data_IF_277212278313
#
_entry.id   IF_277212278313
#
_cell.length_a   1.000
_cell.length_b   1.000
_cell.length_c   1.000
_cell.angle_alpha   90.00
_cell.angle_beta   90.00
_cell.angle_gamma   90.00
#
_symmetry.space_group_name_H-M   'P 1'
#
loop_
_entity.id
_entity.type
_entity.pdbx_description
1 polymer ?
#
# COMPACT_ATOMS: atom_id res chain seq x y z
N UNK A 1 -42.69 -4.67 12.57
CA UNK A 1 -42.65 -3.63 13.37
C UNK A 1 -41.19 -2.68 12.70
N UNK A 2 -40.35 -3.64 12.38
CA UNK A 2 -39.41 -3.01 11.96
C UNK A 2 -38.92 -2.89 10.22
N UNK A 3 -40.13 -3.56 9.89
CA UNK A 3 -40.10 -3.13 8.13
C UNK A 3 -40.77 -1.84 7.79
N UNK A 4 -41.57 -1.15 8.33
CA UNK A 4 -41.75 0.46 8.49
C UNK A 4 -40.71 1.30 9.04
N UNK A 5 -39.63 1.21 9.32
CA UNK A 5 -38.60 2.13 9.76
C UNK A 5 -38.30 2.71 8.36
N UNK A 6 -37.77 3.88 7.91
CA UNK A 6 -37.72 4.93 7.22
C UNK A 6 -35.54 4.37 7.16
N UNK A 7 -35.31 3.78 6.29
CA UNK A 7 -34.17 3.38 5.67
C UNK A 7 -32.60 4.20 6.62
N UNK A 8 -32.83 5.46 6.18
CA UNK A 8 -31.93 6.16 7.18
C UNK A 8 -31.87 6.20 8.55
N UNK A 9 -32.84 5.97 9.10
CA UNK A 9 -33.30 5.42 10.93
C UNK A 9 -32.52 4.26 10.96
N UNK A 10 -33.05 3.21 10.33
CA UNK A 10 -32.36 1.62 10.22
C UNK A 10 -31.00 1.93 10.26
N UNK A 11 -30.36 2.42 8.84
CA UNK A 11 -28.67 2.56 9.27
C UNK A 11 -27.97 3.34 10.11
N UNK A 12 -28.91 3.85 10.78
CA UNK A 12 -28.06 4.65 11.88
C UNK A 12 -28.68 3.95 12.91
N UNK A 13 -29.87 2.48 13.05
CA UNK A 13 -29.43 1.89 14.41
C UNK A 13 -28.75 0.87 14.46
N UNK A 14 -28.42 0.49 12.43
CA UNK A 14 -27.29 -0.98 12.77
C UNK A 14 -25.78 0.23 13.03
N UNK A 15 -25.97 0.81 12.76
CA UNK A 15 -24.66 1.87 12.96
C UNK A 15 -23.78 1.18 14.45
N UNK A 16 -24.87 1.22 15.45
CA UNK A 16 -24.28 0.92 16.71
C UNK A 16 -24.36 -0.23 16.92
N UNK A 17 -24.52 -1.04 16.17
CA UNK A 17 -24.12 -2.91 16.41
C UNK A 17 -23.14 -3.39 15.89
N UNK A 18 -22.49 -3.68 16.59
CA UNK A 18 -20.96 -4.34 16.65
C UNK A 18 -21.52 -6.01 15.23
N UNK A 19 -22.35 -6.68 16.01
CA UNK A 19 -22.47 -7.84 15.01
C UNK A 19 -24.34 -7.94 14.36
N UNK A 20 -23.82 -7.60 12.97
CA UNK A 20 -25.05 -7.90 12.29
C UNK A 20 -25.61 -9.20 11.89
N UNK A 21 -24.63 -10.09 11.80
CA UNK A 21 -24.84 -11.28 11.58
C UNK A 21 -26.42 -12.17 11.87
N UNK A 22 -26.49 -11.91 13.52
CA UNK A 22 -27.85 -12.20 13.40
C UNK A 22 -29.50 -11.47 12.63
N UNK A 23 -28.82 -10.69 12.52
CA UNK A 23 -30.10 -9.45 12.01
C UNK A 23 -30.13 -9.65 10.08
N UNK A 24 -28.73 -9.97 9.62
CA UNK A 24 -29.08 -10.07 8.19
C UNK A 24 -30.09 -11.72 7.69
N UNK A 25 -30.12 -12.86 8.50
CA UNK A 25 -30.63 -13.41 8.17
C UNK A 25 -32.11 -13.98 9.02
N UNK A 26 -32.94 -12.72 10.10
CA UNK A 26 -34.04 -12.33 10.20
C UNK A 26 -34.96 -11.76 9.34
N UNK A 27 -34.85 -11.43 8.31
CA UNK A 27 -35.94 -10.85 7.38
C UNK A 27 -35.40 -10.13 5.58
N UNK A 28 -35.84 -10.61 4.97
CA UNK A 28 -35.05 -9.94 3.73
C UNK A 28 -35.07 -8.38 3.90
N UNK A 29 -35.52 -7.38 4.31
CA UNK A 29 -35.45 -6.07 4.30
C UNK A 29 -34.44 -5.87 4.89
N UNK A 30 -34.40 -6.75 6.17
CA UNK A 30 -33.21 -6.50 7.08
C UNK A 30 -31.73 -7.46 6.27
N UNK A 31 -32.03 -7.83 5.21
CA UNK A 31 -30.33 -8.67 5.18
C UNK A 31 -30.52 -7.29 3.36
N UNK A 32 -31.65 -6.53 3.14
CA UNK A 32 -30.98 -5.59 2.52
C UNK A 32 -30.61 -4.03 2.72
N UNK A 33 -30.82 -3.94 4.25
CA UNK A 33 -30.75 -2.51 4.66
C UNK A 33 -29.38 -2.97 5.71
N UNK A 34 -29.07 -4.29 5.96
CA UNK A 34 -27.70 -4.30 6.49
C UNK A 34 -26.63 -4.52 5.43
N UNK A 35 -26.74 -5.30 4.04
CA UNK A 35 -26.01 -5.25 3.04
C UNK A 35 -25.81 -3.64 2.07
N UNK A 36 -26.70 -2.69 2.20
CA UNK A 36 -26.36 -1.25 1.75
C UNK A 36 -25.67 -0.64 2.97
N UNK A 37 -25.93 -0.68 4.51
CA UNK A 37 -25.39 0.05 5.40
C UNK A 37 -23.21 -0.48 5.13
N UNK A 38 -23.44 -1.77 4.96
CA UNK A 38 -22.18 -2.47 5.00
C UNK A 38 -21.42 -2.04 3.30
N UNK A 39 -22.03 -1.87 2.34
CA UNK A 39 -21.60 -1.56 0.99
C UNK A 39 -21.59 0.46 1.14
N UNK A 40 -22.25 0.97 1.90
CA UNK A 40 -21.81 2.55 2.25
C UNK A 40 -20.43 2.57 3.23
N UNK A 41 -20.56 1.91 4.54
CA UNK A 41 -19.40 2.07 4.99
C UNK A 41 -17.58 1.64 4.46
N UNK A 42 -17.92 0.56 3.46
CA UNK A 42 -16.71 0.28 2.17
C UNK A 42 -16.71 1.42 1.47
N UNK A 43 -17.13 1.83 0.93
CA UNK A 43 -17.05 2.98 0.20
C UNK A 43 -16.27 4.03 1.03
N UNK A 44 -17.42 4.30 2.44
CA UNK A 44 -16.77 5.42 2.73
C UNK A 44 -14.99 5.16 3.13
N UNK A 45 -14.91 4.19 4.09
CA UNK A 45 -13.62 3.73 4.16
C UNK A 45 -12.43 3.76 2.66
N UNK A 46 -12.55 3.21 1.47
CA UNK A 46 -11.96 3.08 0.31
C UNK A 46 -12.09 5.09 0.22
N UNK A 47 -12.70 5.62 0.23
CA UNK A 47 -12.42 7.37 -0.12
C UNK A 47 -11.58 7.79 0.83
N UNK A 48 -11.64 7.18 2.21
CA UNK A 48 -11.12 8.10 3.00
C UNK A 48 -8.95 7.30 3.43
N UNK A 49 -8.78 6.68 2.35
CA UNK A 49 -7.29 6.14 1.78
C UNK A 49 -6.95 6.83 1.16
N UNK A 50 -6.10 7.58 1.19
CA UNK A 50 -5.11 8.65 0.28
C UNK A 50 -4.37 7.96 -0.74
N UNK A 51 -4.32 7.69 -2.24
CA UNK A 51 -3.86 7.32 -2.89
C UNK A 51 -4.29 5.53 -2.91
N UNK A 52 -5.16 5.76 -2.61
CA UNK A 52 -6.21 4.31 -3.09
C UNK A 52 -5.87 3.14 -4.28
N UNK A 53 -6.06 4.60 -5.33
CA UNK A 53 -5.64 3.43 -7.01
C UNK A 53 -4.39 3.09 -6.76
N UNK A 54 -3.12 3.46 -6.10
CA UNK A 54 -2.05 3.51 -6.19
C UNK A 54 -1.84 1.79 -5.42
N UNK A 55 -2.26 2.00 -4.13
CA UNK A 55 -2.38 0.89 -2.75
C UNK A 55 -2.74 -0.41 -3.66
N UNK A 56 -3.94 -0.55 -4.65
CA UNK A 56 -4.72 -1.48 -4.75
C UNK A 56 -3.76 -1.84 -6.38
N UNK A 57 -3.27 -0.75 -7.58
CA UNK A 57 -2.36 -1.29 -8.50
C UNK A 57 -1.43 -1.89 -7.57
N UNK A 58 -0.65 -2.18 -6.91
CA UNK A 58 0.57 -2.62 -6.00
C UNK A 58 0.10 -3.84 -5.57
N UNK A 59 -0.66 -3.34 -4.69
CA UNK A 59 -1.46 -4.77 -3.79
C UNK A 59 -2.82 -4.80 -4.27
N UNK A 60 -2.85 -5.60 -5.51
CA UNK A 60 -3.80 -5.63 -5.84
C UNK A 60 -4.61 -6.91 -4.83
N UNK A 61 -6.04 -6.55 -4.57
CA UNK A 61 -6.99 -6.79 -4.23
C UNK A 61 -6.82 -8.61 -4.39
N UNK A 62 -7.05 -9.75 -3.46
CA UNK A 62 -7.09 -10.98 -3.41
C UNK A 62 -8.20 -11.39 -4.30
N UNK A 63 -7.82 -13.09 -4.73
CA UNK A 63 -8.74 -13.33 -5.85
C UNK A 63 -10.11 -13.72 -5.26
N UNK A 64 -10.66 -12.69 -3.79
CA UNK A 64 -11.75 -13.05 -3.54
C UNK A 64 -12.86 -12.20 -4.68
N UNK A 65 -12.22 -11.83 -5.78
CA UNK A 65 -13.51 -11.69 -6.48
C UNK A 65 -12.52 -12.53 -7.76
N UNK A 66 -13.45 -13.66 -8.12
CA UNK A 66 -13.07 -14.66 -8.97
C UNK A 66 -13.92 -14.14 -10.44
N UNK A 67 -13.00 -14.01 -11.10
CA UNK A 67 -13.86 -13.87 -12.57
C UNK A 67 -13.63 -15.16 -12.96
N UNK A 68 -15.00 -15.88 -13.77
CA UNK A 68 -14.90 -17.15 -14.37
C UNK A 68 -14.15 -17.79 -14.96
N UNK A 69 -13.20 -19.01 -14.54
CA UNK A 69 -12.44 -19.72 -15.04
C UNK A 69 -11.28 -20.41 -14.16
N UNK A 70 -11.60 -20.51 -12.83
CA UNK A 70 -10.08 -21.00 -11.92
C UNK A 70 -10.62 -21.89 -11.12
N UNK A 71 -9.97 -23.44 -11.31
CA UNK A 71 -10.28 -24.14 -10.03
C UNK A 71 -11.32 -24.66 -8.98
N UNK A 72 -12.11 -25.96 -9.01
CA UNK A 72 -13.17 -26.43 -9.07
C UNK A 72 -12.94 -26.18 -7.06
N UNK A 73 -12.67 -26.31 -5.92
CA UNK A 73 -12.24 -26.88 -5.00
C UNK A 73 -12.55 -25.45 -3.77
N UNK A 74 -12.88 -24.42 -4.01
CA UNK A 74 -13.23 -23.50 -2.77
C UNK A 74 -14.55 -22.91 -2.53
N UNK A 75 -15.08 -23.12 -1.89
CA UNK A 75 -16.27 -22.67 -1.12
C UNK A 75 -16.54 -21.06 -1.57
N UNK A 76 -16.49 -20.50 -2.38
CA UNK A 76 -16.73 -19.28 -2.40
C UNK A 76 -17.47 -18.72 -3.88
N UNK A 77 -18.06 -18.54 -4.16
CA UNK A 77 -19.12 -17.60 -5.16
C UNK A 77 -18.51 -17.27 -6.35
N UNK A 78 -19.07 -17.12 -7.86
CA UNK A 78 -18.32 -16.33 -8.68
C UNK A 78 -18.45 -14.87 -8.97
N UNK A 79 -18.07 -14.06 -8.88
CA UNK A 79 -18.74 -12.70 -9.52
C UNK A 79 -19.33 -12.61 -10.98
N UNK A 80 -20.69 -12.81 -11.19
CA UNK A 80 -20.71 -13.25 -12.80
C UNK A 80 -22.01 -11.99 -12.77
N UNK A 81 -22.40 -10.99 -11.63
CA UNK A 81 -23.40 -9.99 -11.50
C UNK A 81 -22.99 -8.67 -10.67
N UNK A 82 -23.26 -7.62 -10.92
CA UNK A 82 -23.27 -7.04 -9.59
C UNK A 82 -23.93 -6.98 -8.15
N UNK A 83 -24.92 -8.10 -8.51
CA UNK A 83 -25.46 -7.98 -6.93
C UNK A 83 -24.52 -9.47 -6.35
N UNK A 84 -23.94 -10.39 -6.68
CA UNK A 84 -23.28 -11.19 -6.57
C UNK A 84 -21.90 -10.44 -5.52
N UNK A 85 -21.49 -9.38 -5.84
CA UNK A 85 -20.87 -8.50 -5.07
C UNK A 85 -21.58 -8.24 -4.01
N UNK A 86 -22.60 -7.48 -3.49
CA UNK A 86 -23.26 -7.44 -1.96
C UNK A 86 -23.63 -8.83 -1.47
N UNK A 87 -23.77 -9.93 -2.61
CA UNK A 87 -23.71 -11.18 -1.53
C UNK A 87 -22.36 -11.54 -0.93
N UNK A 88 -21.32 -11.49 -1.18
CA UNK A 88 -20.35 -11.15 -0.81
C UNK A 88 -20.03 -10.39 0.03
N UNK A 89 -20.55 -9.10 0.63
CA UNK A 89 -20.93 -8.35 2.08
C UNK A 89 -21.53 -8.43 2.75
N UNK A 90 -22.45 -9.88 2.27
CA UNK A 90 -23.26 -10.14 3.70
C UNK A 90 -22.56 -11.27 4.19
N UNK A 91 -21.73 -12.60 3.03
CA UNK A 91 -21.03 -13.51 3.96
C UNK A 91 -19.95 -12.96 4.65
N UNK A 92 -20.01 -13.94 6.40
CA UNK A 92 -18.81 -13.44 7.26
C UNK A 92 -17.48 -13.38 7.06
N UNK A 93 -17.28 -14.31 6.45
CA UNK A 93 -16.16 -15.47 5.96
C UNK A 93 -15.62 -14.18 4.76
N UNK A 94 -16.28 -13.80 3.87
CA UNK A 94 -15.92 -12.52 3.16
C UNK A 94 -15.72 -11.55 3.30
N UNK A 95 -16.45 -11.16 4.59
CA UNK A 95 -16.05 -9.50 4.84
C UNK A 95 -15.61 -9.66 5.76
N UNK A 96 -14.78 -10.51 6.56
CA UNK A 96 -13.33 -10.78 7.61
C UNK A 96 -12.50 -10.20 6.82
N UNK A 97 -12.23 -11.21 5.04
CA UNK A 97 -11.08 -11.11 4.76
C UNK A 97 -11.45 -9.61 3.49
N UNK A 98 -12.58 -8.99 3.21
CA UNK A 98 -12.15 -7.74 2.61
C UNK A 98 -12.09 -6.32 4.24
N UNK A 99 -12.23 -6.83 5.19
CA UNK A 99 -11.71 -6.10 6.43
C UNK A 99 -10.40 -6.15 6.15
N UNK A 100 -9.96 -7.07 6.57
CA UNK A 100 -8.26 -7.43 6.52
C UNK A 100 -7.66 -7.30 5.60
N UNK A 101 -8.31 -6.71 4.42
CA UNK A 101 -7.56 -6.47 2.73
C UNK A 101 -7.37 -4.93 3.21
N UNK A 102 -8.71 -4.27 4.18
CA UNK A 102 -9.05 -2.91 3.78
C UNK A 102 -8.00 -2.69 5.08
N UNK A 103 -8.18 -3.20 5.86
CA UNK A 103 -6.60 -2.95 7.06
C UNK A 103 -5.42 -2.85 6.74
N UNK A 104 -5.13 -3.62 5.51
CA UNK A 104 -3.77 -4.04 5.23
C UNK A 104 -3.48 -2.60 4.44
N UNK A 105 -4.36 -2.02 3.35
CA UNK A 105 -3.88 -1.03 2.65
C UNK A 105 -4.06 0.46 3.47
N UNK A 106 -5.15 0.80 4.70
CA UNK A 106 -4.81 1.47 5.67
C UNK A 106 -3.30 1.56 6.26
N UNK A 107 -3.10 0.18 6.61
CA UNK A 107 -2.33 0.71 7.42
C UNK A 107 -0.92 1.16 6.58
N UNK A 108 -0.59 0.42 4.99
CA UNK A 108 0.16 1.05 4.07
C UNK A 108 0.46 2.28 3.89
N UNK A 109 -1.00 2.74 3.72
CA UNK A 109 -1.02 4.38 3.50
C UNK A 109 -0.76 5.03 4.38
N UNK A 110 -1.19 4.92 6.20
CA UNK A 110 -0.50 5.10 7.37
C UNK A 110 0.92 5.03 7.26
N UNK A 111 1.63 3.84 6.71
CA UNK A 111 3.20 3.89 6.87
C UNK A 111 3.92 5.09 5.93
N UNK A 112 3.69 5.14 4.78
CA UNK A 112 3.80 5.70 3.59
C UNK A 112 3.70 7.07 4.13
N UNK A 113 2.51 8.07 4.51
CA UNK A 113 2.30 8.55 5.26
C UNK A 113 2.99 9.41 6.15
N UNK A 114 3.92 8.40 7.14
CA UNK A 114 4.19 8.79 8.06
C UNK A 114 5.49 9.28 7.66
N UNK A 115 6.35 7.98 6.82
CA UNK A 115 7.68 8.03 5.97
C UNK A 115 7.61 9.70 5.26
N UNK A 116 6.56 9.81 4.48
CA UNK A 116 6.40 10.54 3.30
C UNK A 116 6.59 12.05 4.43
N UNK A 117 5.94 12.32 5.65
CA UNK A 117 6.17 13.47 7.03
C UNK A 117 8.03 13.52 6.83
N UNK A 118 8.40 12.48 7.05
CA UNK A 118 9.77 12.59 7.20
C UNK A 118 10.67 12.92 6.15
N UNK A 119 10.04 12.70 4.73
CA UNK A 119 10.99 12.45 3.60
C UNK A 119 10.72 14.27 3.08
N UNK A 120 9.83 14.70 3.21
CA UNK A 120 9.52 16.16 3.22
C UNK A 120 10.69 17.23 4.19
N UNK A 121 11.10 16.77 4.71
CA UNK A 121 11.99 17.29 5.86
C UNK A 121 13.45 16.99 5.66
N UNK A 122 13.39 16.13 5.06
CA UNK A 122 15.22 15.58 3.98
C UNK A 122 14.89 16.17 3.18
N UNK A 123 13.98 15.91 2.13
CA UNK A 123 14.37 16.72 0.25
C UNK A 123 13.31 17.63 -0.02
N UNK A 124 13.78 18.18 -0.80
CA UNK A 124 12.77 19.69 -1.07
C UNK A 124 12.23 19.28 -2.54
N UNK A 125 11.09 19.18 -2.67
CA UNK A 125 9.91 19.15 -3.98
C UNK A 125 9.75 20.71 -4.21
N UNK A 126 10.15 21.71 -4.42
CA UNK A 126 10.20 23.22 -4.90
C UNK A 126 9.21 23.26 -5.77
N UNK A 127 8.82 22.24 -6.50
CA UNK A 127 7.14 21.90 -7.40
C UNK A 127 6.33 22.35 -7.05
N UNK A 128 6.50 22.16 -6.04
CA UNK A 128 4.92 22.00 -5.14
C UNK A 128 4.84 23.36 -4.01
N UNK A 129 3.34 23.94 -3.94
CA UNK A 129 3.37 25.19 -2.92
C UNK A 129 3.13 24.73 -2.16
N UNK A 130 2.39 24.28 -1.84
CA UNK A 130 1.68 24.06 -0.44
C UNK A 130 2.07 23.04 0.03
N UNK A 131 2.57 22.98 1.56
CA UNK A 131 3.03 21.39 2.34
C UNK A 131 2.12 20.15 2.29
N UNK A 132 0.77 20.39 2.02
CA UNK A 132 0.12 19.18 1.77
C UNK A 132 0.38 18.83 0.27
N UNK A 133 0.42 19.39 -0.63
CA UNK A 133 1.01 19.12 -2.47
C UNK A 133 2.57 18.16 -2.00
N UNK A 134 3.38 18.83 -1.50
CA UNK A 134 4.33 18.14 -1.24
C UNK A 134 4.63 16.83 -0.65
N UNK A 135 3.40 16.79 0.72
CA UNK A 135 3.24 15.58 1.29
C UNK A 135 2.15 14.51 0.77
N UNK A 136 1.53 14.82 -0.20
CA UNK A 136 0.89 13.78 -0.94
C UNK A 136 1.55 13.42 -2.13
N UNK A 137 2.33 14.39 -2.87
CA UNK A 137 3.44 13.72 -3.52
C UNK A 137 4.64 13.48 -3.22
N UNK A 138 5.20 13.17 -2.00
CA UNK A 138 5.82 12.86 -1.30
C UNK A 138 5.18 10.84 -0.75
N UNK A 139 4.07 11.31 -0.57
CA UNK A 139 3.60 9.96 -0.14
C UNK A 139 3.33 8.90 -1.13
N UNK A 140 3.07 9.07 -2.40
CA UNK A 140 2.83 9.18 -3.68
C UNK A 140 4.28 8.25 -3.87
N UNK A 141 5.79 8.79 -3.56
CA UNK A 141 7.37 8.31 -4.23
C UNK A 141 7.51 7.20 -3.18
N UNK A 142 7.07 7.34 -1.88
CA UNK A 142 7.16 5.90 -1.15
C UNK A 142 6.02 5.09 -1.25
N UNK A 143 5.27 4.60 -2.08
CA UNK A 143 4.46 3.89 -2.20
C UNK A 143 4.70 3.19 -3.27
N UNK A 144 5.33 3.99 -4.53
CA UNK A 144 6.27 3.48 -5.64
C UNK A 144 7.70 2.98 -5.45
N UNK A 145 7.98 3.62 -4.78
CA UNK A 145 9.38 2.86 -3.98
C UNK A 145 9.35 1.47 -3.22
N UNK A 146 8.19 1.01 -2.48
CA UNK A 146 7.26 0.40 -1.81
C UNK A 146 7.22 -0.74 -2.41
N UNK A 147 6.70 -1.01 -3.82
CA UNK A 147 5.82 -1.57 -4.64
C UNK A 147 6.67 -2.48 -5.49
N UNK A 148 8.39 -2.76 -4.86
CA UNK A 148 8.75 -4.10 -5.14
C UNK A 148 8.83 -4.73 -4.30
N UNK A 149 8.41 -4.42 -3.02
CA UNK A 149 8.30 -5.63 -1.96
C UNK A 149 6.65 -6.63 -2.63
N UNK A 150 5.68 -5.91 -3.11
CA UNK A 150 4.65 -7.07 -3.33
C UNK A 150 4.85 -7.58 -4.61
N UNK A 151 6.13 -7.67 -5.35
CA UNK A 151 6.36 -8.59 -6.73
C UNK A 151 7.63 -9.07 -6.33
N UNK A 152 8.76 -8.55 -5.49
CA UNK A 152 9.61 -9.32 -5.49
C UNK A 152 9.97 -9.98 -4.14
N UNK A 153 9.26 -10.02 -3.24
CA UNK A 153 9.52 -10.57 -2.00
C UNK A 153 9.52 -11.80 -1.51
N UNK A 154 9.21 -12.26 -2.74
CA UNK A 154 8.98 -13.99 -2.76
C UNK A 154 10.05 -14.44 -2.64
N UNK A 155 11.34 -13.82 -4.07
CA UNK A 155 12.70 -13.91 -4.93
C UNK A 155 13.56 -13.00 -4.24
N UNK A 156 13.84 -12.11 -3.09
CA UNK A 156 14.77 -11.04 -2.77
C UNK A 156 15.61 -11.26 -3.11
N UNK A 157 16.82 -12.54 -3.13
CA UNK A 157 18.20 -12.33 -3.54
C UNK A 157 18.41 -12.91 -4.96
N UNK A 158 17.68 -13.66 -5.65
CA UNK A 158 17.54 -14.34 -6.92
C UNK A 158 17.20 -13.71 -7.79
N UNK A 159 16.73 -12.33 -7.86
CA UNK A 159 16.40 -11.37 -9.26
C UNK A 159 17.63 -10.68 -9.18
N UNK A 160 18.29 -10.38 -7.91
CA UNK A 160 19.31 -9.40 -8.02
C UNK A 160 20.64 -9.91 -7.40
N UNK A 161 20.62 -10.98 -7.64
CA UNK A 161 22.22 -12.23 -8.02
C UNK A 161 23.19 -11.43 -8.77
N UNK A 162 22.83 -10.72 -10.24
CA UNK A 162 23.63 -10.48 -11.35
C UNK A 162 23.54 -8.89 -11.10
N UNK A 163 23.13 -8.08 -9.97
CA UNK A 163 23.77 -6.97 -9.33
C UNK A 163 24.69 -6.89 -8.28
N UNK A 164 26.08 -6.22 -8.60
CA UNK A 164 26.95 -5.70 -7.40
C UNK A 164 26.23 -5.32 -6.74
N UNK A 165 27.40 -5.47 -5.39
CA UNK A 165 27.09 -4.55 -3.93
C UNK A 165 27.18 -3.82 -4.04
N UNK A 166 27.98 -2.52 -5.39
CA UNK A 166 27.83 -1.42 -5.57
C UNK A 166 26.76 -0.85 -6.01
N UNK A 167 25.39 -1.68 -6.94
CA UNK A 167 24.93 -1.25 -7.71
C UNK A 167 23.40 -0.25 -6.90
N UNK A 168 23.81 0.37 -7.52
CA UNK A 168 22.55 1.57 -7.56
C UNK A 168 21.35 1.74 -7.40
N UNK A 169 20.43 2.46 -6.91
CA UNK A 169 18.98 2.24 -6.84
C UNK A 169 18.66 2.29 -9.23
N UNK A 170 19.15 3.14 -9.30
CA UNK A 170 19.07 3.58 -10.92
C UNK A 170 19.38 2.46 -11.59
N UNK A 171 20.39 1.73 -11.24
CA UNK A 171 20.29 0.09 -12.21
C UNK A 171 19.61 -0.91 -11.77
N UNK A 172 19.08 -0.93 -10.74
CA UNK A 172 17.46 -1.74 -10.59
C UNK A 172 16.30 -1.22 -11.29
N UNK A 173 16.34 -0.10 -11.55
CA UNK A 173 15.09 0.91 -12.14
C UNK A 173 15.03 -0.01 -13.40
N UNK A 174 16.14 0.82 -14.40
CA UNK A 174 16.17 0.65 -15.47
C UNK A 174 15.85 -1.16 -15.93
N UNK A 175 16.05 -2.48 -14.92
CA UNK A 175 15.66 -3.52 -14.98
C UNK A 175 14.23 -3.91 -14.79
N UNK A 176 13.56 -2.97 -14.53
CA UNK A 176 12.08 -3.03 -14.15
C UNK A 176 10.91 -2.46 -14.71
N UNK A 177 10.39 -3.36 -15.99
CA UNK A 177 9.69 -2.60 -16.24
C UNK A 177 8.08 -2.36 -15.77
N UNK A 178 8.02 -2.06 -14.64
CA UNK A 178 6.69 -1.45 -13.89
C UNK A 178 7.58 0.04 -13.82
N UNK A 179 8.92 0.44 -13.39
CA UNK A 179 9.38 1.82 -12.82
C UNK A 179 9.39 2.18 -14.27
N UNK A 180 9.69 1.46 -15.46
CA UNK A 180 10.00 2.37 -16.62
C UNK A 180 8.56 2.91 -17.24
N UNK A 181 7.55 2.35 -16.99
CA UNK A 181 6.50 2.84 -17.09
C UNK A 181 5.91 4.22 -16.49
N UNK A 182 6.35 4.27 -15.14
CA UNK A 182 6.02 5.30 -14.25
C UNK A 182 6.39 6.56 -15.17
N UNK A 183 5.80 7.87 -15.07
CA UNK A 183 6.33 9.36 -15.46
C UNK A 183 7.78 9.49 -15.14
N UNK A 184 8.88 10.13 -15.72
CA UNK A 184 9.99 10.33 -15.84
C UNK A 184 10.49 11.00 -14.63
N UNK A 185 9.21 11.84 -14.23
CA UNK A 185 9.52 12.82 -12.90
C UNK A 185 9.42 12.11 -11.57
N UNK A 186 8.28 11.11 -11.30
CA UNK A 186 8.57 10.34 -10.54
C UNK A 186 9.79 9.09 -10.20
N UNK A 187 9.99 8.68 -11.58
CA UNK A 187 11.24 7.81 -11.41
C UNK A 187 12.64 8.96 -11.01
N UNK A 188 12.40 9.73 -10.93
CA UNK A 188 13.61 10.65 -10.76
C UNK A 188 13.69 10.92 -9.01
N UNK A 189 12.27 11.18 -8.74
CA UNK A 189 11.94 11.56 -7.36
C UNK A 189 12.04 10.12 -6.85
N UNK A 190 11.82 9.13 -7.15
CA UNK A 190 11.76 7.78 -6.36
C UNK A 190 13.91 7.66 -6.40
N UNK A 191 14.25 7.71 -7.18
CA UNK A 191 16.06 7.91 -6.76
C UNK A 191 16.72 9.03 -5.54
N UNK A 192 16.10 10.31 -6.10
CA UNK A 192 15.95 11.03 -4.95
C UNK A 192 15.72 11.12 -3.47
N UNK A 193 14.47 10.41 -3.77
CA UNK A 193 14.00 10.27 -2.28
C UNK A 193 14.97 9.13 -1.60
N UNK A 194 15.32 8.07 -2.46
CA UNK A 194 15.78 6.67 -2.09
C UNK A 194 17.14 7.36 -1.02
N UNK A 195 18.16 8.11 -2.07
CA UNK A 195 19.88 8.40 -1.60
C UNK A 195 19.18 8.83 -0.49
N UNK A 196 18.05 10.09 -0.62
CA UNK A 196 18.26 11.49 0.81
C UNK A 196 17.59 10.11 2.34
N UNK A 197 17.16 9.24 1.75
CA UNK A 197 16.46 7.87 3.27
C UNK A 197 18.27 7.01 3.65
N UNK A 198 18.88 6.68 2.56
CA UNK A 198 20.05 5.72 2.40
C UNK A 198 21.26 6.81 3.22
N UNK A 199 20.99 7.88 2.81
CA UNK A 199 22.01 8.52 3.40
C UNK A 199 21.76 9.42 4.82
N UNK A 200 20.70 9.53 5.24
CA UNK A 200 19.84 9.96 6.52
C UNK A 200 19.82 8.45 7.24
N UNK A 201 19.75 7.35 6.95
CA UNK A 201 20.27 6.19 7.54
C UNK A 201 20.89 5.56 8.15
N UNK A 202 22.27 5.88 7.48
CA UNK A 202 23.57 5.90 7.44
C UNK A 202 24.15 4.51 7.15
N UNK A 203 25.18 3.90 7.64
CA UNK A 203 25.86 2.66 7.57
C UNK A 203 24.26 1.98 8.31
N UNK A 204 24.53 0.44 7.50
CA UNK A 204 24.73 -0.05 6.18
C UNK A 204 24.39 0.48 4.48
N UNK A 205 23.52 1.52 4.81
CA UNK A 205 23.40 1.69 3.64
C UNK A 205 23.55 2.98 2.78
N UNK A 206 24.37 3.58 3.65
CA UNK A 206 25.74 4.57 2.75
C UNK A 206 26.69 3.83 3.62
N UNK A 207 27.75 3.72 2.70
CA UNK A 207 29.44 4.04 3.33
C UNK A 207 30.64 4.89 3.43
N UNK A 208 30.76 5.38 4.48
CA UNK A 208 31.75 6.16 4.82
C UNK A 208 33.31 6.08 3.60
N UNK A 209 33.20 4.86 3.27
CA UNK A 209 34.11 4.50 2.92
C UNK A 209 34.89 5.71 1.59
N UNK A 210 35.89 6.70 2.26
CA UNK A 210 36.76 7.02 1.43
C UNK A 210 37.88 6.04 0.70
N UNK A 211 37.84 5.55 -0.60
CA UNK A 211 39.14 4.73 -0.96
C UNK A 211 39.42 5.63 -2.00
N UNK A 212 41.37 5.91 -2.46
CA UNK A 212 41.74 6.66 -3.41
C UNK A 212 42.22 6.02 -4.64
N UNK A 213 42.43 6.69 -5.35
CA UNK A 213 43.17 6.27 -6.78
C UNK A 213 42.06 5.71 -8.05
N UNK A 214 41.64 6.40 -8.90
CA UNK A 214 41.15 6.84 -9.61
C UNK A 214 40.26 6.19 -10.50
N UNK A 215 39.24 5.83 -9.47
CA UNK A 215 37.84 5.27 -10.14
C UNK A 215 36.93 6.43 -10.16
N UNK A 216 36.31 6.48 -10.93
CA UNK A 216 34.85 7.87 -10.93
C UNK A 216 34.13 7.92 -9.48
N UNK A 217 34.14 8.52 -8.49
CA UNK A 217 33.39 8.72 -7.36
C UNK A 217 32.25 9.17 -7.85
N UNK A 218 31.22 8.12 -7.65
CA UNK A 218 29.75 8.28 -7.83
C UNK A 218 29.49 8.02 -6.40
N UNK A 219 28.79 9.33 -5.75
CA UNK A 219 28.40 9.44 -3.97
C UNK A 219 27.40 8.10 -4.39
N UNK A 220 27.69 7.09 -2.88
CA UNK A 220 27.64 6.88 -1.82
C UNK A 220 26.37 5.77 -1.91
N UNK A 221 26.06 4.51 -2.72
CA UNK A 221 25.17 4.02 -3.26
C UNK A 221 25.25 2.22 -2.64
N UNK A 222 24.55 1.71 -2.14
CA UNK A 222 24.30 0.26 -1.93
C UNK A 222 22.72 -0.16 -2.44
N UNK A 223 22.49 -1.44 -2.82
CA UNK A 223 21.63 -2.23 -3.17
C UNK A 223 20.82 -2.04 -1.91
N UNK A 224 21.67 -2.33 -0.64
CA UNK A 224 20.72 -3.21 0.70
C UNK A 224 19.97 -2.21 1.39
N UNK A 225 19.37 -0.77 1.38
CA UNK A 225 17.97 -0.08 1.40
C UNK A 225 16.88 -1.06 0.74
N UNK A 226 17.56 -0.99 -0.65
CA UNK A 226 16.21 -1.35 -1.67
C UNK A 226 16.31 -2.78 -1.25
N UNK A 227 17.19 -3.34 -0.97
CA UNK A 227 17.04 -5.23 -0.72
C UNK A 227 16.10 -5.38 0.62
N UNK A 228 16.67 -4.51 1.79
CA UNK A 228 15.54 -4.18 3.00
C UNK A 228 14.10 -3.90 2.73
N UNK A 229 14.02 -3.20 1.72
CA UNK A 229 11.98 -2.94 1.77
C UNK A 229 11.78 -3.55 0.70
N UNK A 230 12.31 -4.33 -0.42
CA UNK A 230 11.55 -5.25 -0.63
C UNK A 230 11.61 -6.84 0.12
N UNK A 231 12.31 -6.89 1.02
CA UNK A 231 12.20 -8.43 2.16
C UNK A 231 11.59 -7.71 3.39
N UNK A 232 11.49 -6.40 4.18
CA UNK A 232 10.75 -6.32 5.43
C UNK A 232 9.91 -5.49 5.34
N UNK A 233 9.62 -4.42 4.01
CA UNK A 233 8.87 -3.53 3.85
C UNK A 233 9.53 -2.41 3.82
N UNK A 234 8.40 -1.38 4.20
CA UNK A 234 8.49 0.30 4.54
C UNK A 234 7.97 0.53 5.85
N UNK A 235 7.52 -0.50 6.56
CA UNK A 235 7.13 -0.81 8.03
C UNK A 235 8.68 -0.33 9.01
N UNK A 236 9.88 -1.23 8.51
CA UNK A 236 11.42 -1.43 9.09
C UNK A 236 11.57 0.00 8.85
N UNK A 237 11.79 0.49 7.80
CA UNK A 237 12.10 2.31 7.08
C UNK A 237 11.54 3.12 7.96
N UNK A 238 10.68 3.19 8.09
CA UNK A 238 9.62 4.16 9.56
C UNK A 238 10.33 3.41 10.73
N UNK A 239 10.14 2.17 11.45
CA UNK A 239 10.71 2.10 12.26
C UNK A 239 12.24 2.66 12.94
N UNK A 240 13.18 2.42 11.69
CA UNK A 240 14.51 2.77 12.04
C UNK A 240 14.56 4.36 12.06
N UNK A 241 13.54 5.26 11.50
CA UNK A 241 13.41 6.63 11.31
C UNK A 241 13.03 6.89 13.00
N UNK A 242 12.37 6.23 13.62
CA UNK A 242 11.47 6.73 14.63
C UNK A 242 12.41 6.81 15.64
N UNK A 243 13.13 5.30 15.87
CA UNK A 243 14.79 5.31 16.32
C UNK A 243 15.51 6.62 16.59
N UNK A 244 15.56 6.95 15.34
CA UNK A 244 16.57 8.14 15.15
C UNK A 244 16.30 9.52 14.99
N UNK A 245 14.90 9.53 15.14
CA UNK A 245 13.99 11.01 15.64
C UNK A 245 14.13 10.97 17.23
N UNK A 246 13.74 9.79 17.51
CA UNK A 246 13.66 10.10 19.16
C UNK A 246 15.53 10.63 20.61
N UNK A 247 16.22 10.81 19.09
CA UNK A 247 17.81 11.12 19.60
C UNK A 247 18.02 12.47 19.65
#
# INVERSE_FOLDING_TARGET
MIDNIPAELLLNILSYLDNLEPISGASHSLSLATRDFRTHALRTRLANISHVEILMRIWSPPTFFRRRGGSPYGSGGYITRPQDLHDILCDPDMLGRVEAYLGSLERRAYVAARVAEYVVTIVSFNSFRTRAERHFYAMRIVLELWSPQARFSHDVDGRWLNLSDDSGLLDVHVRDAYVLNLPRDVQAAMVTVYDALAQNLRSPFHSTGGRGHGGRVSEGEGIWLYRLIVKEGMDVVLHMIDQRSGR
#
